data_IF_934238424986
#
_entry.id   IF_934238424986
#
_cell.length_a   1.000
_cell.length_b   1.000
_cell.length_c   1.000
_cell.angle_alpha   90.00
_cell.angle_beta   90.00
_cell.angle_gamma   90.00
#
_symmetry.space_group_name_H-M   'P 1'
#
loop_
_entity.id
_entity.type
_entity.pdbx_description
1 polymer ?
#
# COMPACT_ATOMS: atom_id res chain seq x y z
N UNK A 1 23.94 28.87 3.33
CA UNK A 1 22.63 28.75 2.52
C UNK A 1 21.87 30.02 2.17
N UNK A 2 21.67 30.76 1.49
CA UNK A 2 21.06 31.84 0.97
C UNK A 2 19.56 31.19 1.16
N UNK A 3 18.76 32.30 2.65
CA UNK A 3 17.41 32.34 2.78
C UNK A 3 16.79 33.15 1.65
N UNK A 4 16.01 31.88 0.70
CA UNK A 4 15.07 32.66 -0.32
C UNK A 4 13.71 32.85 0.88
N UNK A 5 13.72 34.34 0.20
CA UNK A 5 12.26 35.56 1.00
C UNK A 5 11.43 34.34 0.47
N UNK A 6 10.53 34.42 1.12
CA UNK A 6 9.33 33.85 1.02
C UNK A 6 8.20 34.22 0.17
N UNK A 7 8.15 35.02 -0.24
CA UNK A 7 7.51 35.67 -1.24
C UNK A 7 7.73 35.09 -2.56
N UNK A 8 8.95 34.76 -3.06
CA UNK A 8 9.66 34.80 -4.59
C UNK A 8 10.06 32.95 -4.09
N UNK A 9 9.61 32.22 -3.46
CA UNK A 9 9.59 30.76 -3.42
C UNK A 9 8.13 30.64 -3.90
N UNK A 10 7.11 30.68 -3.53
CA UNK A 10 5.66 30.64 -3.71
C UNK A 10 5.51 30.80 -5.25
N UNK A 11 6.01 31.57 -5.75
CA UNK A 11 5.52 32.47 -7.26
C UNK A 11 6.55 31.26 -8.32
N UNK A 12 7.94 30.67 -7.64
CA UNK A 12 8.17 29.41 -8.67
C UNK A 12 7.91 28.29 -8.43
N UNK A 13 6.74 27.88 -6.92
CA UNK A 13 6.31 26.67 -6.99
C UNK A 13 5.15 26.62 -7.65
N UNK A 14 4.29 27.48 -7.74
CA UNK A 14 3.25 27.64 -8.82
C UNK A 14 3.53 27.75 -9.82
N UNK A 15 4.64 28.11 -10.84
CA UNK A 15 5.21 27.93 -12.07
C UNK A 15 5.52 26.24 -11.63
N UNK A 16 6.43 25.73 -11.03
CA UNK A 16 6.66 24.52 -10.87
C UNK A 16 5.26 23.65 -11.43
N UNK A 17 4.24 23.82 -10.51
CA UNK A 17 2.96 22.71 -10.26
C UNK A 17 2.19 23.24 -11.54
N UNK A 18 2.44 24.70 -12.61
CA UNK A 18 1.80 24.10 -13.49
C UNK A 18 2.46 24.01 -14.77
N UNK A 19 3.93 23.68 -14.93
CA UNK A 19 4.88 23.20 -15.82
C UNK A 19 5.62 21.93 -15.55
N UNK A 20 6.11 22.34 -14.47
CA UNK A 20 6.68 20.99 -14.13
C UNK A 20 6.50 19.15 -14.37
N UNK A 21 7.19 18.03 -13.92
CA UNK A 21 6.70 16.88 -14.15
C UNK A 21 6.15 16.50 -13.28
N UNK A 22 5.08 15.30 -13.23
CA UNK A 22 5.00 14.54 -11.67
C UNK A 22 5.59 14.90 -10.52
N UNK A 23 6.72 14.66 -10.77
CA UNK A 23 7.63 14.40 -9.64
C UNK A 23 8.33 15.97 -8.78
N UNK A 24 8.56 16.67 -9.91
CA UNK A 24 8.24 18.05 -9.55
C UNK A 24 7.23 19.16 -8.81
N UNK A 25 5.55 18.70 -9.26
CA UNK A 25 4.87 18.95 -8.84
C UNK A 25 4.70 18.55 -7.36
N UNK A 26 4.64 17.55 -7.10
CA UNK A 26 4.84 17.02 -6.06
C UNK A 26 5.71 17.34 -4.88
N UNK A 27 6.69 17.65 -5.63
CA UNK A 27 7.64 18.29 -4.66
C UNK A 27 7.41 19.61 -3.87
N UNK A 28 6.79 20.49 -5.58
CA UNK A 28 6.33 21.78 -4.96
C UNK A 28 4.97 21.66 -4.01
N UNK A 29 4.33 20.53 -3.83
CA UNK A 29 3.40 20.65 -3.09
C UNK A 29 3.73 20.64 -2.12
N UNK A 30 4.44 19.42 -1.30
CA UNK A 30 5.32 19.78 -0.30
C UNK A 30 5.94 20.71 0.46
N UNK A 31 6.57 21.24 -0.31
CA UNK A 31 7.42 22.88 -0.36
C UNK A 31 6.52 23.72 -0.36
N UNK A 32 5.23 24.08 -0.48
CA UNK A 32 3.84 24.61 -0.13
C UNK A 32 3.50 24.39 1.36
N UNK A 33 3.54 23.32 1.32
CA UNK A 33 2.96 22.91 2.87
C UNK A 33 3.77 23.32 3.94
N UNK A 34 5.17 23.45 3.72
CA UNK A 34 6.37 23.76 5.16
C UNK A 34 6.00 25.49 4.85
N UNK A 35 5.92 26.04 3.59
CA UNK A 35 6.02 27.40 3.81
C UNK A 35 4.95 27.83 4.90
N UNK A 36 6.17 28.97 5.79
CA UNK A 36 4.88 29.84 6.65
C UNK A 36 4.23 31.15 5.50
N UNK A 37 3.59 31.14 4.69
CA UNK A 37 3.55 32.27 4.10
C UNK A 37 2.27 32.41 3.71
N UNK A 38 1.12 33.44 3.76
CA UNK A 38 -0.01 33.16 3.22
C UNK A 38 -0.15 32.94 1.68
N UNK A 39 0.24 33.71 1.16
CA UNK A 39 0.28 33.05 -0.33
C UNK A 39 0.42 31.36 -0.53
N UNK A 40 1.43 30.88 0.25
CA UNK A 40 1.15 29.38 -0.21
C UNK A 40 -0.07 28.63 0.54
N UNK A 41 -1.21 29.75 1.44
CA UNK A 41 -2.17 29.02 1.78
C UNK A 41 -3.36 29.19 0.56
N UNK A 42 -3.12 30.84 -0.30
CA UNK A 42 -3.91 30.95 -1.34
C UNK A 42 -3.73 30.03 -2.61
N UNK A 43 -2.32 29.47 -2.83
CA UNK A 43 -2.00 28.52 -4.01
C UNK A 43 -2.96 27.02 -3.50
N UNK A 44 -2.64 26.43 -2.15
CA UNK A 44 -3.40 25.39 -1.77
C UNK A 44 -4.50 25.29 -1.69
N UNK A 45 -5.63 26.54 -1.14
CA UNK A 45 -6.70 26.86 -1.08
C UNK A 45 -7.10 26.74 -2.64
N UNK A 46 -6.60 27.46 -3.83
CA UNK A 46 -7.11 27.05 -5.19
C UNK A 46 -7.03 25.63 -5.91
N UNK A 47 -6.18 25.15 -5.02
CA UNK A 47 -5.76 23.40 -5.76
C UNK A 47 -6.61 22.46 -4.85
N UNK A 48 -6.99 23.18 -3.86
CA UNK A 48 -8.63 21.86 -3.08
C UNK A 48 -9.95 22.39 -4.12
N UNK A 49 -9.99 23.41 -4.57
CA UNK A 49 -11.03 24.19 -5.57
C UNK A 49 -11.22 23.29 -6.36
N UNK A 50 -9.67 22.88 -7.36
CA UNK A 50 -9.66 21.99 -8.34
C UNK A 50 -9.77 20.80 -7.83
N UNK A 51 -9.67 20.38 -6.77
CA UNK A 51 -9.48 18.74 -6.26
C UNK A 51 -11.32 18.61 -6.13
N UNK A 52 -11.82 19.77 -5.34
CA UNK A 52 -13.24 19.09 -5.10
C UNK A 52 -14.18 19.28 -6.54
N UNK A 53 -13.45 20.02 -7.65
CA UNK A 53 -13.97 19.54 -8.83
C UNK A 53 -13.49 18.52 -10.17
N UNK A 54 -12.99 17.55 -9.01
CA UNK A 54 -12.21 16.64 -10.03
C UNK A 54 -11.21 16.82 -10.71
N UNK A 55 -10.61 18.08 -10.75
CA UNK A 55 -9.60 18.82 -11.72
C UNK A 55 -8.65 18.44 -11.50
N UNK A 56 -7.70 17.50 -10.50
CA UNK A 56 -6.15 17.63 -10.02
C UNK A 56 -5.92 16.39 -10.41
N UNK A 57 -4.82 15.95 -10.80
CA UNK A 57 -4.47 14.54 -11.32
C UNK A 57 -4.41 13.54 -10.36
N UNK A 58 -4.53 12.00 -10.56
CA UNK A 58 -4.25 11.58 -9.44
C UNK A 58 -2.69 11.49 -9.04
N UNK A 59 -1.87 11.33 -9.54
CA UNK A 59 -0.90 11.42 -9.21
C UNK A 59 -0.67 12.33 -7.74
N UNK A 60 -0.74 13.74 -8.16
CA UNK A 60 -0.76 14.97 -7.41
C UNK A 60 -1.24 14.81 -5.90
N UNK A 61 -3.08 13.97 -5.77
CA UNK A 61 -3.76 14.03 -4.91
C UNK A 61 -3.02 13.83 -3.26
N UNK A 62 -2.59 12.65 -3.27
CA UNK A 62 -1.83 12.99 -2.10
C UNK A 62 -0.99 14.21 -1.28
N UNK A 63 -0.02 14.58 -2.01
CA UNK A 63 0.94 16.02 -1.72
C UNK A 63 0.10 16.84 -1.56
N UNK A 64 -0.83 17.27 -2.15
CA UNK A 64 -1.69 18.62 -1.85
C UNK A 64 -2.80 17.91 -0.69
N UNK A 65 -3.30 16.68 -0.38
CA UNK A 65 -4.28 16.53 1.26
C UNK A 65 -2.64 16.35 1.95
N UNK A 66 -1.81 16.32 1.99
CA UNK A 66 -0.50 16.57 2.97
C UNK A 66 -0.52 17.53 3.45
N UNK A 67 -0.49 18.28 2.12
CA UNK A 67 0.60 20.16 2.40
C UNK A 67 -0.52 20.55 3.22
N UNK A 68 -1.96 20.72 2.34
CA UNK A 68 -3.28 21.17 3.14
C UNK A 68 -3.36 21.05 4.88
N UNK A 69 -3.09 19.64 4.91
CA UNK A 69 -3.45 19.27 6.78
C UNK A 69 -2.33 19.69 7.58
N UNK A 70 -0.96 20.19 6.58
CA UNK A 70 -0.39 20.98 7.47
C UNK A 70 -0.52 22.56 7.69
N UNK A 71 -1.56 23.43 7.37
CA UNK A 71 -1.73 24.45 7.16
C UNK A 71 -2.57 24.50 8.25
N UNK A 72 -2.79 25.82 8.96
CA UNK A 72 -4.22 26.57 10.03
C UNK A 72 -4.97 27.54 9.81
N UNK A 73 -4.52 28.03 8.33
CA UNK A 73 -5.68 28.63 7.52
C UNK A 73 -7.02 28.15 6.57
N UNK A 74 -7.85 29.09 7.42
CA UNK A 74 -9.64 28.85 7.83
C UNK A 74 -9.78 28.41 5.99
N UNK A 75 -9.58 28.86 5.13
CA UNK A 75 -9.93 29.03 3.94
C UNK A 75 -9.01 27.64 3.56
N UNK A 76 -8.19 26.97 3.34
CA UNK A 76 -7.68 25.86 3.59
C UNK A 76 -8.36 24.70 4.44
N UNK A 77 -8.39 24.67 5.35
CA UNK A 77 -9.47 23.60 6.51
C UNK A 77 -10.28 23.15 6.22
N UNK A 78 -11.49 24.51 5.60
CA UNK A 78 -12.64 24.58 5.16
C UNK A 78 -12.88 23.45 4.07
N UNK A 79 -11.62 23.72 3.25
CA UNK A 79 -12.07 22.99 1.68
C UNK A 79 -11.42 21.64 1.99
N UNK A 80 -10.43 21.54 2.63
CA UNK A 80 -9.54 20.06 3.28
C UNK A 80 -11.18 19.46 3.87
N UNK A 81 -11.72 20.12 4.78
CA UNK A 81 -12.93 19.28 5.71
C UNK A 81 -14.44 18.89 4.59
N UNK A 82 -14.61 19.89 3.41
CA UNK A 82 -15.63 19.63 2.69
C UNK A 82 -15.03 17.89 1.95
N UNK A 83 -13.87 17.78 1.17
CA UNK A 83 -13.17 16.97 0.58
C UNK A 83 -13.64 15.70 1.28
N UNK A 84 -13.49 15.88 3.13
CA UNK A 84 -13.37 14.59 4.02
C UNK A 84 -14.53 14.06 4.48
N UNK A 85 -16.00 15.08 3.73
CA UNK A 85 -16.88 14.61 3.92
C UNK A 85 -17.48 13.88 4.16
N UNK A 86 -17.46 13.23 2.25
CA UNK A 86 -18.06 11.95 1.70
C UNK A 86 -16.90 10.62 2.20
N UNK A 87 -15.63 10.78 3.11
CA UNK A 87 -14.72 9.97 3.08
C UNK A 87 -15.28 9.27 4.18
N UNK A 88 -15.11 7.68 4.12
CA UNK A 88 -15.67 6.90 5.55
C UNK A 88 -14.31 7.23 6.62
N UNK A 89 -14.31 7.28 7.52
CA UNK A 89 -13.27 6.77 8.99
C UNK A 89 -12.77 5.72 8.33
N UNK A 90 -11.52 5.09 8.77
CA UNK A 90 -10.98 4.26 8.72
C UNK A 90 -10.88 3.54 9.85
N UNK A 91 -10.77 4.59 10.89
CA UNK A 91 -11.44 3.94 12.13
C UNK A 91 -12.43 3.12 12.27
N UNK A 92 -13.95 3.49 11.66
CA UNK A 92 -15.14 2.87 11.54
C UNK A 92 -15.11 1.90 10.94
N UNK A 93 -14.73 2.08 9.83
CA UNK A 93 -14.73 0.93 8.13
C UNK A 93 -13.06 0.62 8.04
N UNK A 94 -12.82 -0.18 9.02
CA UNK A 94 -11.35 -0.63 8.98
C UNK A 94 -10.57 -1.65 7.11
N UNK A 95 -11.64 -1.83 6.49
CA UNK A 95 -11.17 -2.15 5.03
C UNK A 95 -11.75 -1.24 4.25
N UNK A 96 -12.16 -0.26 4.18
CA UNK A 96 -12.51 0.69 3.22
C UNK A 96 -11.33 1.22 2.70
N UNK A 97 -11.56 1.62 1.21
CA UNK A 97 -10.06 1.86 0.34
C UNK A 97 -10.55 3.07 -0.07
N UNK A 98 -11.50 4.03 0.11
CA UNK A 98 -11.53 5.00 -0.42
C UNK A 98 -10.40 6.04 0.51
N UNK A 99 -10.01 5.59 1.51
CA UNK A 99 -9.25 6.90 2.43
C UNK A 99 -8.00 6.60 2.14
N UNK A 100 -7.45 5.36 1.17
CA UNK A 100 -6.15 5.18 0.63
C UNK A 100 -5.71 5.51 -1.04
N UNK A 101 -7.16 6.03 -1.59
CA UNK A 101 -7.48 5.90 -3.17
C UNK A 101 -6.33 6.97 -3.77
N UNK A 102 -5.94 8.10 -3.08
CA UNK A 102 -5.06 9.01 -3.43
C UNK A 102 -3.52 7.96 -3.28
N UNK A 103 -3.78 6.81 -3.01
CA UNK A 103 -2.24 6.08 -3.40
C UNK A 103 -1.97 5.48 -4.34
N UNK A 104 -3.20 5.29 -5.27
CA UNK A 104 -3.07 4.43 -6.86
C UNK A 104 -2.08 4.95 -7.56
N UNK A 105 -1.73 6.23 -7.92
CA UNK A 105 -0.93 6.94 -8.80
C UNK A 105 0.42 7.20 -8.33
N UNK A 106 0.99 7.72 -9.07
CA UNK A 106 2.01 8.76 -8.74
C UNK A 106 2.94 8.13 -7.36
N UNK A 107 3.48 6.75 -7.92
CA UNK A 107 4.33 6.55 -6.63
C UNK A 107 5.90 6.00 -6.76
N UNK A 108 6.66 6.28 -6.93
CA UNK A 108 8.34 5.82 -6.90
C UNK A 108 8.76 4.20 -6.76
N UNK A 109 8.93 3.38 -7.69
CA UNK A 109 9.48 1.97 -7.63
C UNK A 109 10.46 1.51 -7.67
N UNK A 110 10.96 2.38 -7.61
CA UNK A 110 12.20 1.71 -6.38
C UNK A 110 12.40 2.37 -4.77
N UNK A 111 11.41 3.41 -4.48
CA UNK A 111 11.39 3.61 -3.04
C UNK A 111 10.05 2.53 -2.94
N UNK A 112 8.94 1.79 -3.68
CA UNK A 112 8.32 0.62 -3.21
C UNK A 112 8.87 -0.74 -3.59
N UNK A 113 10.01 -1.06 -3.78
CA UNK A 113 11.31 -1.71 -3.69
C UNK A 113 11.79 -1.93 -2.70
N UNK A 114 12.31 -1.00 -1.81
CA UNK A 114 12.89 -0.43 -0.45
C UNK A 114 11.43 -1.17 0.59
N UNK A 115 10.17 -0.78 0.02
CA UNK A 115 9.65 -0.84 1.22
C UNK A 115 8.91 -2.62 0.87
N UNK A 116 8.97 -2.89 -0.19
CA UNK A 116 9.03 -4.06 -0.36
C UNK A 116 10.40 -5.49 0.76
N UNK A 117 10.78 -5.02 0.67
CA UNK A 117 12.08 -5.96 0.85
C UNK A 117 12.88 -5.33 2.35
N UNK A 118 12.94 -4.27 2.92
CA UNK A 118 13.34 -3.30 3.98
C UNK A 118 12.41 -3.02 5.01
N UNK A 119 11.19 -2.81 4.77
CA UNK A 119 10.35 -2.44 5.80
C UNK A 119 10.02 -3.75 6.88
N UNK A 120 10.36 -3.86 7.70
CA UNK A 120 9.99 -4.31 8.66
C UNK A 120 8.90 -4.49 9.09
N UNK A 121 8.06 -3.59 9.43
CA UNK A 121 6.78 -3.35 10.20
C UNK A 121 6.02 -3.95 8.63
N UNK A 122 6.07 -3.86 7.63
CA UNK A 122 4.95 -4.69 6.51
C UNK A 122 5.49 -6.00 6.13
N UNK A 123 7.04 -6.57 6.21
CA UNK A 123 7.71 -7.57 6.09
C UNK A 123 6.90 -8.13 4.78
N UNK A 124 6.72 -7.67 3.68
CA UNK A 124 6.19 -8.49 2.52
C UNK A 124 7.33 -9.46 1.74
N UNK A 125 8.27 -9.51 2.02
CA UNK A 125 9.24 -10.43 1.29
C UNK A 125 9.39 -11.77 2.09
N UNK A 126 9.29 -11.78 3.76
CA UNK A 126 8.75 -12.70 3.97
C UNK A 126 8.01 -13.93 3.65
N UNK A 127 6.94 -13.26 2.94
CA UNK A 127 6.10 -14.07 2.35
C UNK A 127 5.84 -14.15 1.05
N UNK A 128 6.75 -13.17 0.05
CA UNK A 128 6.41 -13.32 -1.32
C UNK A 128 7.68 -12.67 -1.85
N UNK A 129 7.65 -13.61 -2.85
CA UNK A 129 9.27 -13.56 -3.86
C UNK A 129 8.63 -12.65 -5.01
N UNK A 130 10.14 -11.95 -5.44
CA UNK A 130 9.92 -11.04 -6.33
C UNK A 130 11.86 -10.92 -6.97
N UNK A 131 11.81 -11.35 -8.22
CA UNK A 131 13.20 -11.35 -8.79
C UNK A 131 13.79 -12.38 -7.88
N UNK A 132 12.74 -13.48 -7.75
CA UNK A 132 14.15 -15.07 -7.12
C UNK A 132 14.06 -14.71 -5.70
N UNK A 133 13.87 -13.06 -5.00
CA UNK A 133 14.24 -13.23 -3.83
C UNK A 133 12.75 -13.23 -2.85
N UNK A 134 12.75 -13.61 -1.28
CA UNK A 134 11.72 -13.54 -1.01
C UNK A 134 11.21 -15.12 -0.21
N UNK A 135 10.49 -15.17 0.59
CA UNK A 135 9.51 -16.15 0.89
C UNK A 135 8.60 -16.66 0.45
N UNK A 136 7.91 -18.29 0.45
CA UNK A 136 7.52 -18.99 -0.69
C UNK A 136 6.36 -19.50 -0.12
N UNK A 137 5.49 -18.50 1.01
CA UNK A 137 4.39 -18.46 1.95
C UNK A 137 3.27 -18.58 1.08
N UNK A 138 3.64 -17.06 0.47
CA UNK A 138 2.66 -16.11 -0.36
C UNK A 138 2.73 -16.39 -1.75
N UNK A 139 1.46 -15.99 -2.65
CA UNK A 139 2.26 -15.85 -3.87
C UNK A 139 3.83 -14.92 -5.03
N UNK A 140 4.21 -15.52 -5.62
CA UNK A 140 5.09 -15.00 -6.70
C UNK A 140 4.66 -14.16 -6.88
N UNK A 141 5.13 -12.44 -6.84
CA UNK A 141 4.95 -11.21 -7.13
C UNK A 141 5.36 -10.83 -8.49
N UNK A 142 5.96 -11.71 -9.42
CA UNK A 142 6.95 -11.09 -10.52
C UNK A 142 6.38 -10.90 -11.75
N UNK A 143 5.15 -11.23 -11.82
CA UNK A 143 3.96 -10.99 -12.52
C UNK A 143 2.56 -10.08 -12.74
N UNK A 144 2.35 -9.42 -11.54
CA UNK A 144 1.39 -9.80 -10.67
C UNK A 144 1.03 -8.27 -11.11
N UNK A 145 1.59 -7.34 -11.55
CA UNK A 145 1.25 -5.88 -12.26
C UNK A 145 0.89 -6.22 -14.02
N UNK A 146 1.00 -7.35 -14.56
CA UNK A 146 0.57 -7.70 -15.46
C UNK A 146 -0.76 -8.70 -15.39
N UNK A 147 -1.10 -9.24 -14.19
CA UNK A 147 -2.10 -9.75 -13.71
C UNK A 147 -3.64 -8.60 -13.30
N UNK A 148 -3.33 -7.78 -12.55
CA UNK A 148 -4.33 -7.00 -11.50
C UNK A 148 -3.74 -5.64 -11.78
N UNK A 149 -5.06 -4.98 -12.21
CA UNK A 149 -4.89 -3.30 -11.73
C UNK A 149 -4.62 -2.77 -10.28
N UNK A 150 -4.35 -1.57 -10.23
CA UNK A 150 -3.60 -0.77 -8.81
C UNK A 150 -4.67 -1.37 -7.86
N UNK A 151 -6.23 -0.99 -8.14
CA UNK A 151 -7.22 -1.39 -7.21
C UNK A 151 -7.27 -2.50 -6.59
N UNK A 152 -7.25 -3.34 -7.28
CA UNK A 152 -6.87 -4.81 -6.65
C UNK A 152 -5.57 -4.96 -5.82
N UNK A 153 -4.45 -4.42 -6.09
CA UNK A 153 -3.10 -4.17 -5.57
C UNK A 153 -3.31 -3.61 -4.12
N UNK A 154 -4.04 -2.17 -4.04
CA UNK A 154 -4.84 -1.61 -2.84
C UNK A 154 -5.16 -2.71 -2.07
N UNK A 155 -6.47 -3.48 -2.87
CA UNK A 155 -7.58 -3.93 -1.86
C UNK A 155 -7.18 -5.03 -1.42
N UNK A 156 -6.02 -5.75 -1.93
CA UNK A 156 -5.13 -7.02 -1.54
C UNK A 156 -4.55 -6.81 -0.03
N UNK A 157 -3.77 -5.35 0.22
CA UNK A 157 -3.59 -4.94 1.31
C UNK A 157 -3.88 -4.39 2.42
N UNK A 158 -5.47 -3.72 2.09
CA UNK A 158 -6.27 -3.42 3.02
C UNK A 158 -7.05 -4.25 3.76
N UNK A 159 -7.96 -5.22 2.15
CA UNK A 159 -8.60 -6.20 2.73
C UNK A 159 -8.13 -7.58 2.12
N UNK A 160 -6.97 -8.37 3.20
CA UNK A 160 -6.62 -9.16 2.51
C UNK A 160 -7.33 -11.17 1.90
N UNK A 161 -8.47 -10.37 3.26
CA UNK A 161 -9.71 -11.30 2.93
C UNK A 161 -10.50 -11.84 1.43
N UNK A 162 -10.73 -10.11 1.12
CA UNK A 162 -12.05 -10.04 -0.09
C UNK A 162 -11.43 -11.02 -0.93
N UNK A 163 -10.01 -11.04 -1.28
CA UNK A 163 -9.28 -12.01 -2.33
C UNK A 163 -8.39 -12.87 -1.88
N UNK A 164 -8.74 -14.30 -1.99
CA UNK A 164 -7.14 -15.37 -1.51
C UNK A 164 -7.30 -16.01 -3.08
N UNK A 165 -5.91 -16.07 -3.26
CA UNK A 165 -5.50 -16.35 -4.32
C UNK A 165 -5.67 -17.70 -4.31
N UNK A 166 -5.65 -18.42 -5.75
CA UNK A 166 -5.99 -20.20 -5.99
C UNK A 166 -4.94 -20.97 -5.21
N UNK A 167 -4.96 -21.47 -4.32
CA UNK A 167 -3.77 -22.36 -3.93
C UNK A 167 -3.22 -21.73 -2.70
N UNK A 168 -3.49 -20.65 -2.18
CA UNK A 168 -3.02 -20.10 -1.08
C UNK A 168 -4.02 -20.16 0.11
N UNK A 169 -4.97 -20.62 0.20
CA UNK A 169 -6.04 -20.94 0.98
C UNK A 169 -5.23 -20.91 2.16
N UNK A 170 -5.24 -20.58 3.41
CA UNK A 170 -4.31 -20.72 4.52
C UNK A 170 -5.33 -21.78 5.62
N UNK A 171 -4.68 -22.85 5.97
CA UNK A 171 -5.37 -23.65 7.02
C UNK A 171 -4.81 -23.70 8.74
N UNK A 172 -5.50 -24.18 9.36
CA UNK A 172 -5.15 -24.44 11.13
C UNK A 172 -5.18 -25.56 11.29
N UNK A 173 -3.80 -26.21 11.27
CA UNK A 173 -4.30 -27.87 11.42
C UNK A 173 -3.85 -28.76 13.45
N UNK A 174 -4.27 -29.26 13.77
CA UNK A 174 -4.56 -29.31 14.83
C UNK A 174 -4.15 -30.75 15.05
N UNK A 175 -3.29 -31.64 15.29
CA UNK A 175 -2.56 -32.68 15.86
C UNK A 175 -3.17 -33.46 16.82
N UNK A 176 -3.34 -34.88 16.83
CA UNK A 176 -4.21 -35.60 17.82
C UNK A 176 -3.06 -35.15 19.41
N UNK A 177 -1.94 -35.17 19.24
CA UNK A 177 -0.92 -34.81 19.87
C UNK A 177 -1.12 -33.27 20.80
N UNK A 178 -2.21 -32.48 20.60
CA UNK A 178 -2.18 -31.27 20.95
C UNK A 178 -1.50 -30.31 20.00
N UNK A 179 -0.43 -30.67 19.25
CA UNK A 179 0.37 -29.95 18.48
C UNK A 179 -0.45 -29.26 16.82
N UNK A 180 -0.31 -27.95 17.00
CA UNK A 180 -0.47 -27.44 15.79
C UNK A 180 -0.06 -26.29 14.45
N UNK A 181 -0.29 -26.53 13.58
CA UNK A 181 0.61 -25.79 12.28
C UNK A 181 -0.43 -24.62 11.75
N UNK A 182 -0.15 -23.78 11.32
CA UNK A 182 -0.84 -23.10 10.23
C UNK A 182 0.08 -22.54 9.17
N UNK A 183 -0.65 -22.63 7.85
CA UNK A 183 0.13 -22.49 6.60
C UNK A 183 -0.76 -22.89 5.54
N UNK A 184 -0.23 -22.71 4.27
CA UNK A 184 -0.82 -23.44 3.04
C UNK A 184 -0.65 -24.65 2.82
N UNK A 185 -1.32 -25.37 2.44
CA UNK A 185 -1.31 -26.81 1.93
C UNK A 185 -0.26 -26.98 0.72
N UNK A 186 0.82 -27.46 0.61
CA UNK A 186 1.81 -27.37 -0.63
C UNK A 186 1.35 -28.81 -0.87
N UNK A 187 1.13 -30.17 -0.91
CA UNK A 187 0.75 -31.04 -1.12
C UNK A 187 0.11 -31.63 -0.04
N UNK A 188 -1.02 -33.07 -0.56
CA UNK A 188 -1.55 -33.93 0.20
C UNK A 188 -1.57 -35.20 -0.47
N UNK A 189 -1.75 -36.19 0.43
CA UNK A 189 -1.49 -37.30 -0.06
C UNK A 189 -2.34 -37.82 0.89
N UNK A 190 -3.36 -39.89 0.69
CA UNK A 190 -3.62 -40.24 1.92
C UNK A 190 -2.94 -40.61 2.97
N UNK A 191 -1.68 -40.35 2.77
CA UNK A 191 -0.95 -40.40 4.04
C UNK A 191 -0.19 -39.30 4.34
N UNK A 192 -0.32 -38.25 4.16
CA UNK A 192 0.15 -37.10 4.55
C UNK A 192 0.25 -35.41 3.87
N UNK A 193 0.39 -34.96 5.00
CA UNK A 193 -0.14 -33.17 4.50
C UNK A 193 1.28 -32.83 4.78
N UNK A 194 1.63 -31.89 3.26
CA UNK A 194 2.60 -30.89 3.37
C UNK A 194 1.93 -29.23 3.57
N UNK A 195 2.77 -28.84 4.85
CA UNK A 195 2.11 -27.32 5.06
C UNK A 195 3.35 -26.95 4.98
N UNK A 196 2.98 -25.49 4.01
CA UNK A 196 3.99 -24.66 4.35
C UNK A 196 3.44 -23.03 5.05
N UNK A 197 4.57 -23.06 6.45
CA UNK A 197 4.15 -22.36 7.50
C UNK A 197 5.30 -20.98 7.40
N UNK A 198 4.57 -20.26 7.63
CA UNK A 198 5.38 -18.64 7.53
C UNK A 198 6.44 -18.92 8.95
N UNK A 199 5.75 -19.76 10.11
CA UNK A 199 6.47 -19.79 11.67
C UNK A 199 7.50 -21.04 11.58
N UNK A 200 7.26 -21.85 10.77
CA UNK A 200 7.68 -23.84 11.26
C UNK A 200 8.36 -23.88 9.53
N UNK A 201 8.24 -23.07 8.42
CA UNK A 201 8.50 -23.64 6.89
C UNK A 201 7.83 -24.89 6.80
N UNK A 202 8.61 -25.75 5.94
CA UNK A 202 7.89 -26.64 5.35
C UNK A 202 8.12 -27.61 6.91
N UNK A 203 6.43 -28.15 6.70
CA UNK A 203 6.08 -29.20 7.64
C UNK A 203 5.65 -29.94 7.29
N UNK A 204 5.56 -31.50 7.14
CA UNK A 204 5.03 -32.91 6.69
C UNK A 204 4.76 -33.26 7.79
N UNK A 205 3.05 -33.65 7.68
CA UNK A 205 2.42 -34.06 9.34
C UNK A 205 1.48 -35.43 8.50
N UNK A 206 1.51 -36.97 9.24
CA UNK A 206 0.56 -38.04 8.89
C UNK A 206 -0.75 -37.13 8.54
N UNK A 207 -1.43 -37.93 7.19
CA UNK A 207 -2.99 -37.38 7.54
C UNK A 207 -3.80 -38.49 8.68
N UNK A 208 -3.30 -39.58 9.08
CA UNK A 208 -3.76 -40.06 10.23
C UNK A 208 -4.03 -39.50 11.73
N UNK A 209 -2.43 -38.75 12.00
CA UNK A 209 -2.63 -37.81 13.12
C UNK A 209 -2.96 -36.36 13.11
N UNK A 210 -4.10 -35.98 12.10
CA UNK A 210 -4.74 -34.76 11.86
C UNK A 210 -5.78 -35.05 13.13
N UNK A 211 -5.67 -34.34 13.91
CA UNK A 211 -7.74 -34.36 14.12
C UNK A 211 -8.53 -33.09 13.73
N UNK A 212 -7.42 -32.06 13.54
CA UNK A 212 -8.92 -31.00 12.74
C UNK A 212 -8.50 -30.12 11.86
N UNK A 213 -8.69 -29.99 10.59
CA UNK A 213 -8.10 -28.58 10.01
C UNK A 213 -9.68 -27.85 9.90
N UNK A 214 -9.16 -26.65 10.18
CA UNK A 214 -10.04 -25.35 9.73
C UNK A 214 -9.28 -24.29 8.45
N UNK A 215 -10.40 -24.08 7.47
CA UNK A 215 -9.63 -23.24 6.43
C UNK A 215 -9.91 -21.63 7.52
N UNK A 216 -8.62 -21.26 7.55
CA UNK A 216 -8.28 -19.52 8.65
C UNK A 216 -8.53 -18.91 7.68
N UNK A 217 -8.45 -17.31 7.92
CA UNK A 217 -8.38 -16.19 7.10
C UNK A 217 -6.95 -16.05 6.09
N UNK A 218 -6.81 -15.45 5.59
CA UNK A 218 -5.94 -15.14 4.58
C UNK A 218 -4.34 -15.39 5.36
N UNK A 219 -3.34 -15.85 5.13
CA UNK A 219 -1.77 -15.76 5.53
C UNK A 219 -1.67 -14.15 5.28
N UNK A 220 -1.89 -13.41 4.92
CA UNK A 220 -1.66 -12.03 4.72
C UNK A 220 -2.59 -11.44 5.67
N UNK A 221 -1.48 -10.96 6.52
CA UNK A 221 -2.17 -10.21 7.79
C UNK A 221 -3.27 -9.13 7.41
N UNK A 222 -4.30 -8.81 8.71
CA UNK A 222 -4.92 -7.28 8.21
C UNK A 222 -4.12 -6.31 8.71
N UNK A 223 -4.63 -5.21 8.46
CA UNK A 223 -3.92 -3.63 9.49
C UNK A 223 -2.42 -3.74 8.57
N UNK A 224 -1.83 -3.75 7.60
CA UNK A 224 -0.91 -3.45 6.91
C UNK A 224 -0.89 -1.77 6.48
N UNK A 225 -2.07 -1.54 6.25
CA UNK A 225 -2.59 0.13 5.41
C UNK A 225 -2.54 1.08 6.99
N UNK A 226 -2.22 0.42 7.69
CA UNK A 226 -2.16 1.19 9.19
C UNK A 226 -0.78 1.12 9.64
N UNK A 227 -0.03 0.90 9.47
CA UNK A 227 1.56 0.47 9.63
C UNK A 227 2.50 1.42 8.41
N UNK A 228 1.75 1.28 7.48
CA UNK A 228 2.51 1.92 6.32
C UNK A 228 2.76 3.45 5.97
N UNK A 229 2.64 4.37 5.96
CA UNK A 229 2.72 5.92 5.66
C UNK A 229 2.09 5.52 3.96
N UNK A 230 0.97 6.64 3.99
CA UNK A 230 0.17 6.85 2.51
C UNK A 230 1.42 6.91 1.40
N UNK A 231 2.33 7.44 1.86
CA UNK A 231 3.37 7.36 0.63
C UNK A 231 3.92 5.80 0.27
N UNK A 232 4.67 5.50 1.35
CA UNK A 232 5.10 4.06 1.15
C UNK A 232 4.45 3.35 0.77
N UNK A 233 2.92 2.90 0.92
CA UNK A 233 1.69 2.56 0.67
C UNK A 233 1.58 2.95 -1.24
N UNK A 234 1.76 4.19 -1.52
CA UNK A 234 2.14 4.45 -3.14
C UNK A 234 3.11 4.28 -3.26
N UNK A 235 4.18 4.06 -3.00
CA UNK A 235 5.37 3.66 -3.50
C UNK A 235 5.11 2.19 -3.98
N UNK A 236 5.01 0.99 -3.19
CA UNK A 236 4.98 0.03 -2.69
C UNK A 236 3.86 -0.68 -4.05
N UNK A 237 2.70 -0.13 -4.05
CA UNK A 237 1.45 -0.06 -5.34
C UNK A 237 2.43 0.08 -6.65
N UNK A 238 2.92 0.90 -6.58
CA UNK A 238 3.48 1.38 -7.94
C UNK A 238 4.95 0.77 -7.83
N UNK A 239 5.26 -0.19 -7.02
CA UNK A 239 6.70 -1.01 -7.44
C UNK A 239 6.17 -2.84 -7.64
N UNK A 240 4.97 -3.44 -7.10
CA UNK A 240 4.22 -3.91 -7.74
C UNK A 240 3.36 -4.27 -8.85
N UNK A 241 2.82 -2.92 -9.30
CA UNK A 241 2.61 -2.63 -10.68
C UNK A 241 3.31 -2.80 -11.77
N UNK A 242 4.41 -2.51 -11.51
CA UNK A 242 5.62 -2.51 -12.59
C UNK A 242 6.00 -4.31 -12.67
N UNK A 243 5.45 -5.27 -11.98
CA UNK A 243 6.38 -6.29 -11.57
C UNK A 243 5.48 -6.99 -12.73
N UNK A 244 5.81 -7.10 -14.35
CA UNK A 244 5.13 -7.39 -15.74
C UNK A 244 6.00 -8.47 -16.37
N UNK A 245 6.58 -9.09 -15.58
CA UNK A 245 7.82 -10.17 -16.40
C UNK A 245 7.61 -11.70 -15.65
N UNK A 246 6.71 -12.66 -16.14
CA UNK A 246 6.95 -13.91 -15.62
C UNK A 246 8.41 -14.16 -14.61
N UNK A 247 8.07 -14.87 -13.79
CA UNK A 247 9.16 -15.64 -12.99
C UNK A 247 9.72 -16.50 -14.38
N UNK A 248 11.33 -16.16 -14.26
CA UNK A 248 11.97 -16.81 -15.33
C UNK A 248 12.24 -18.77 -14.03
N UNK A 249 11.16 -19.57 -14.91
CA UNK A 249 11.56 -21.24 -14.30
C UNK A 249 12.97 -21.14 -14.48
N UNK A 250 13.69 -22.06 -13.29
CA UNK A 250 15.06 -22.31 -13.50
C UNK A 250 14.84 -23.71 -13.54
#
# INVERSE_FOLDING_TARGET
>A
AAKVKPAGATGKLEATLAKGSVSEQQSALVALGELKDAAADKVLAAWLDKLLADNVSAALKLELLEAAAKRSDDAVKSRLAKFNESRPDPRQNFFALEPYAETLEGGNAARGKKVFFENVALSCARCHVVGGQGGEVGPALDDIGAKVDRDYLLESIVNPNATIAKGYDFFLITLKNGQGYAGIIKSETDKEVVINSPEDGIVTVKTADIKERIKGPSGMPPGLQLVATKNELRDLIEFLAQQKKPATKE
#
